data_IF_834854582095
#
_entry.id   IF_834854582095
#
_cell.length_a   1.000
_cell.length_b   1.000
_cell.length_c   1.000
_cell.angle_alpha   90.00
_cell.angle_beta   90.00
_cell.angle_gamma   90.00
#
_symmetry.space_group_name_H-M   'P 1'
#
loop_
_entity.id
_entity.type
_entity.pdbx_description
1 polymer ?
#
# COMPACT_ATOMS: atom_id res chain seq x y z
N UNK A 1 28.68 -3.44 -64.91
CA UNK A 1 29.28 -3.24 -63.41
C UNK A 1 28.29 -2.04 -62.92
N UNK A 2 28.62 -0.95 -62.87
CA UNK A 2 28.01 0.37 -61.90
C UNK A 2 26.61 0.29 -62.03
N UNK A 3 25.57 -0.60 -63.05
CA UNK A 3 24.32 -0.44 -62.58
C UNK A 3 23.89 -1.57 -60.95
N UNK A 4 24.72 -2.22 -61.06
CA UNK A 4 24.32 -3.64 -59.72
C UNK A 4 24.21 -2.62 -59.01
N UNK A 5 26.39 -1.88 -58.63
CA UNK A 5 26.63 -1.46 -57.55
C UNK A 5 25.57 -0.33 -56.75
N UNK A 6 24.63 -0.02 -57.46
CA UNK A 6 23.61 1.44 -57.07
C UNK A 6 22.52 0.32 -55.89
N UNK A 7 22.19 -0.38 -56.94
CA UNK A 7 21.16 -1.05 -56.56
C UNK A 7 21.51 -1.66 -54.72
N UNK A 8 22.50 -2.34 -54.63
CA UNK A 8 23.20 -2.30 -53.27
C UNK A 8 23.32 -1.40 -52.85
N UNK A 9 23.90 -0.78 -52.86
CA UNK A 9 23.64 0.70 -51.86
C UNK A 9 22.49 1.07 -51.68
N UNK A 10 21.08 1.48 -52.51
CA UNK A 10 19.86 1.87 -51.89
C UNK A 10 19.36 0.20 -51.32
N UNK A 11 19.64 -0.53 -51.30
CA UNK A 11 19.31 -1.54 -50.41
C UNK A 11 19.94 -1.69 -48.78
N UNK A 12 21.33 -1.43 -48.90
CA UNK A 12 21.86 -0.54 -48.12
C UNK A 12 21.53 0.08 -46.94
N UNK A 13 20.56 1.27 -47.21
CA UNK A 13 19.64 2.28 -46.73
C UNK A 13 18.78 2.23 -46.32
N UNK A 14 17.82 1.41 -47.15
CA UNK A 14 16.57 1.16 -46.27
C UNK A 14 16.78 -0.12 -45.55
N UNK A 15 17.57 -0.62 -44.97
CA UNK A 15 17.91 -1.60 -43.58
C UNK A 15 18.00 -1.42 -42.44
N UNK A 16 18.25 0.21 -41.93
CA UNK A 16 18.46 1.25 -40.74
C UNK A 16 17.42 1.93 -40.18
N UNK A 17 16.87 1.77 -40.72
CA UNK A 17 15.68 2.00 -39.83
C UNK A 17 15.00 0.65 -38.45
N UNK A 18 16.48 0.43 -38.00
CA UNK A 18 16.17 -0.19 -36.75
C UNK A 18 15.62 0.87 -35.74
N UNK A 19 14.08 0.64 -35.60
CA UNK A 19 13.27 0.93 -34.47
C UNK A 19 14.58 0.36 -33.42
N UNK A 20 15.45 1.99 -32.99
CA UNK A 20 15.68 1.41 -31.23
C UNK A 20 14.42 1.61 -30.44
N UNK A 21 13.76 0.42 -29.99
CA UNK A 21 13.45 0.83 -29.03
C UNK A 21 14.54 0.77 -27.87
N UNK A 22 14.93 2.24 -27.18
CA UNK A 22 15.56 2.31 -26.60
C UNK A 22 14.93 1.53 -25.43
N UNK A 23 15.14 0.56 -25.44
CA UNK A 23 14.85 -0.63 -23.75
C UNK A 23 15.24 0.70 -22.65
N UNK A 24 14.70 1.55 -22.37
CA UNK A 24 15.03 2.38 -21.13
C UNK A 24 15.45 1.02 -20.21
N UNK A 25 16.62 1.11 -18.88
CA UNK A 25 17.02 0.29 -18.03
C UNK A 25 15.97 0.57 -17.23
N UNK A 26 15.17 -0.08 -16.58
CA UNK A 26 14.39 -0.06 -15.51
C UNK A 26 14.93 0.24 -14.34
N UNK A 27 14.42 1.20 -13.52
CA UNK A 27 15.14 2.19 -12.36
C UNK A 27 14.24 1.43 -11.36
N UNK A 28 15.12 1.78 -10.33
CA UNK A 28 14.62 1.54 -8.57
C UNK A 28 14.45 2.51 -7.59
N UNK A 29 13.38 2.90 -7.23
CA UNK A 29 13.11 4.00 -6.76
C UNK A 29 12.45 3.71 -5.55
N UNK A 30 13.28 3.90 -4.11
CA UNK A 30 12.72 3.60 -2.54
C UNK A 30 11.06 4.04 -2.36
N UNK A 31 10.95 5.29 -2.93
CA UNK A 31 9.54 5.95 -2.71
C UNK A 31 8.75 4.82 -4.27
N UNK A 32 7.54 4.55 -3.10
CA UNK A 32 6.34 4.06 -4.08
C UNK A 32 5.18 4.74 -3.78
N UNK A 33 4.12 4.75 -4.75
CA UNK A 33 2.64 5.22 -4.65
C UNK A 33 1.53 3.91 -4.98
N UNK A 34 0.56 3.43 -4.18
CA UNK A 34 -0.68 2.98 -4.71
C UNK A 34 -1.55 3.36 -4.32
N UNK A 35 -2.51 2.95 -5.29
CA UNK A 35 -4.16 2.78 -5.11
C UNK A 35 -4.12 1.95 -4.68
N UNK A 36 -5.41 1.73 -3.67
CA UNK A 36 -5.83 0.17 -3.55
C UNK A 36 -7.79 -0.03 -3.20
N UNK A 37 -8.02 -1.01 -3.65
CA UNK A 37 -9.28 -1.06 -3.68
C UNK A 37 -9.58 -2.27 -2.39
N UNK A 38 -10.11 -2.11 -1.49
CA UNK A 38 -10.10 -3.68 -0.80
C UNK A 38 -11.93 -3.99 -1.15
N UNK A 39 -12.46 -5.13 -1.85
CA UNK A 39 -13.78 -4.99 -1.90
C UNK A 39 -13.85 -6.03 -0.74
N UNK A 40 -14.54 -6.08 0.44
CA UNK A 40 -14.76 -7.10 1.16
C UNK A 40 -16.27 -7.55 1.48
N UNK A 41 -16.62 -9.06 0.56
CA UNK A 41 -17.67 -9.11 0.80
C UNK A 41 -17.82 -10.17 1.88
N UNK A 42 -16.60 -10.46 2.87
CA UNK A 42 -16.68 -11.85 3.30
C UNK A 42 -17.52 -11.62 4.51
N UNK A 43 -16.11 -10.14 5.57
CA UNK A 43 -16.27 -10.13 6.64
C UNK A 43 -17.25 -8.34 6.68
N UNK A 44 -16.73 -7.64 6.46
CA UNK A 44 -17.40 -6.23 6.47
C UNK A 44 -18.06 -5.90 5.63
N UNK A 45 -18.22 -6.33 4.54
CA UNK A 45 -19.26 -5.86 3.53
C UNK A 45 -19.30 -4.41 2.89
N UNK A 46 -17.77 -4.09 3.02
CA UNK A 46 -17.54 -2.63 2.77
C UNK A 46 -16.35 -3.10 1.79
N UNK A 47 -16.23 -1.32 1.46
CA UNK A 47 -15.14 -1.35 0.15
C UNK A 47 -14.32 0.01 0.59
N UNK A 48 -13.48 -0.31 0.80
CA UNK A 48 -12.33 0.58 1.44
C UNK A 48 -11.01 1.11 0.23
N UNK A 49 -10.90 2.22 -0.45
CA UNK A 49 -10.50 3.22 -0.99
C UNK A 49 -9.57 3.61 -0.52
N UNK A 50 -7.80 3.57 -0.72
CA UNK A 50 -6.69 4.20 -0.29
C UNK A 50 -5.81 4.49 -0.98
N UNK A 51 -4.99 5.36 -0.80
CA UNK A 51 -3.75 5.83 -1.58
C UNK A 51 -2.27 5.97 -0.36
N UNK A 52 -1.54 5.06 -0.70
CA UNK A 52 -0.23 4.96 0.35
C UNK A 52 0.88 5.27 -0.73
N UNK A 53 1.73 6.54 0.08
CA UNK A 53 3.10 6.81 0.08
C UNK A 53 3.81 6.29 0.97
N UNK A 54 5.04 5.68 0.64
CA UNK A 54 5.88 4.65 1.35
C UNK A 54 7.01 5.13 0.85
N UNK A 55 7.94 4.59 1.48
CA UNK A 55 9.70 4.79 1.63
C UNK A 55 10.85 4.37 2.38
N UNK A 56 11.60 4.14 1.72
CA UNK A 56 12.86 3.89 2.85
C UNK A 56 13.65 4.61 3.25
N UNK A 57 13.41 5.94 2.62
CA UNK A 57 14.63 6.72 2.44
C UNK A 57 13.97 8.34 3.35
N UNK A 58 14.75 8.52 3.98
CA UNK A 58 14.21 9.85 5.04
C UNK A 58 14.33 10.75 4.38
N UNK A 59 14.80 10.72 3.10
CA UNK A 59 14.90 11.90 2.27
C UNK A 59 13.95 12.12 1.69
N UNK A 60 13.00 11.27 1.29
CA UNK A 60 11.51 11.17 0.74
C UNK A 60 9.99 10.92 1.41
N UNK A 61 10.24 10.47 2.52
CA UNK A 61 9.51 10.76 3.50
C UNK A 61 10.02 11.25 5.00
N UNK A 62 10.21 12.71 5.37
CA UNK A 62 11.16 13.04 6.14
C UNK A 62 10.60 12.90 7.91
N UNK A 63 11.35 12.16 8.70
CA UNK A 63 11.12 12.57 9.78
C UNK A 63 12.89 12.40 10.49
N UNK A 64 13.42 13.39 11.50
CA UNK A 64 14.93 13.07 11.66
C UNK A 64 15.26 11.93 11.94
N UNK A 65 16.75 12.27 11.37
CA UNK A 65 17.30 10.92 11.45
C UNK A 65 17.80 10.20 12.76
N UNK A 66 18.13 11.26 13.75
CA UNK A 66 18.26 10.48 15.14
C UNK A 66 17.14 10.10 15.47
N UNK A 67 15.62 10.36 15.67
CA UNK A 67 14.78 9.61 15.87
C UNK A 67 14.55 8.38 15.11
N UNK A 68 14.72 8.29 13.46
CA UNK A 68 14.48 7.08 12.95
C UNK A 68 15.91 6.06 13.05
N UNK A 69 16.79 6.71 13.40
CA UNK A 69 17.91 5.62 13.85
C UNK A 69 17.48 4.74 15.21
N UNK A 70 16.77 5.63 16.42
CA UNK A 70 16.65 5.27 17.83
C UNK A 70 15.54 4.71 17.76
N UNK A 71 14.55 4.78 16.60
CA UNK A 71 13.57 3.76 16.71
C UNK A 71 14.16 2.47 15.57
N UNK A 72 14.88 2.14 15.20
CA UNK A 72 15.42 0.83 14.22
C UNK A 72 16.29 0.76 15.25
N UNK A 73 17.10 0.96 16.15
CA UNK A 73 18.36 0.39 16.67
C UNK A 73 17.29 -0.14 17.86
N UNK A 74 16.55 0.01 18.35
CA UNK A 74 15.74 -0.27 19.41
C UNK A 74 15.04 -1.26 18.94
N UNK A 75 14.93 -3.10 19.69
CA UNK A 75 14.61 -4.26 18.99
C UNK A 75 13.18 -4.84 19.87
N UNK A 76 13.07 -3.82 20.51
CA UNK A 76 11.36 -3.91 21.00
C UNK A 76 10.60 -3.14 20.29
N UNK A 77 11.13 -1.97 19.76
CA UNK A 77 10.05 -1.30 18.93
C UNK A 77 10.06 -1.90 17.34
N UNK A 78 8.46 -1.76 17.16
CA UNK A 78 8.32 -3.29 16.25
C UNK A 78 7.42 -2.17 15.00
N UNK A 79 6.73 -0.92 15.80
CA UNK A 79 6.10 0.48 14.74
C UNK A 79 5.60 1.34 15.79
N UNK A 80 5.88 2.28 14.66
CA UNK A 80 5.01 3.92 15.39
C UNK A 80 4.07 3.89 14.25
N UNK A 81 2.60 4.01 15.23
CA UNK A 81 1.94 4.17 14.42
C UNK A 81 0.97 5.39 14.58
N UNK A 82 1.08 6.82 13.56
CA UNK A 82 0.11 8.17 13.90
C UNK A 82 -1.28 7.73 13.44
N UNK A 83 -2.41 8.07 13.73
CA UNK A 83 -3.73 8.07 13.02
C UNK A 83 -5.01 8.72 13.92
N UNK A 84 -5.97 9.31 13.02
CA UNK A 84 -7.31 9.90 13.77
C UNK A 84 -8.36 8.76 13.35
N UNK A 85 -7.94 7.40 12.99
CA UNK A 85 -9.08 6.32 13.10
C UNK A 85 -9.97 6.53 14.18
N UNK A 86 -11.14 6.30 14.28
CA UNK A 86 -12.18 6.65 15.05
C UNK A 86 -11.95 5.62 16.65
N UNK A 87 -11.40 4.24 16.33
CA UNK A 87 -10.90 3.50 17.34
C UNK A 87 -9.51 2.84 17.05
N UNK A 88 -8.54 3.54 17.82
CA UNK A 88 -7.33 3.02 17.02
C UNK A 88 -6.95 1.46 18.32
N UNK A 89 -7.56 1.57 19.16
CA UNK A 89 -8.30 0.42 20.17
C UNK A 89 -9.01 0.59 20.75
N UNK A 90 -9.34 -0.78 21.25
CA UNK A 90 -10.51 -1.04 22.06
C UNK A 90 -10.94 -0.09 23.22
N UNK A 91 -11.77 0.46 23.21
CA UNK A 91 -11.81 1.65 24.77
C UNK A 91 -11.56 3.21 24.33
N UNK A 92 -10.90 3.39 23.37
CA UNK A 92 -10.41 4.70 22.35
C UNK A 92 -11.42 5.03 21.27
N UNK A 93 -12.04 6.52 22.01
CA UNK A 93 -13.33 6.92 21.06
C UNK A 93 -12.95 8.47 20.64
N UNK A 94 -13.69 9.06 19.38
CA UNK A 94 -13.54 10.65 18.97
C UNK A 94 -12.07 10.91 20.12
N UNK A 95 -10.97 10.46 19.34
CA UNK A 95 -9.72 10.66 19.66
C UNK A 95 -8.83 10.18 18.34
N UNK A 96 -7.89 10.95 18.23
CA UNK A 96 -6.72 10.10 17.42
C UNK A 96 -5.49 9.92 18.32
N UNK A 97 -4.81 9.06 17.98
CA UNK A 97 -3.99 8.11 18.23
C UNK A 97 -2.21 7.97 18.06
N UNK A 98 -1.39 7.95 18.88
CA UNK A 98 -0.13 7.90 18.91
C UNK A 98 -0.31 6.33 19.31
N UNK A 99 0.55 5.03 18.45
CA UNK A 99 0.53 4.07 18.85
C UNK A 99 1.91 3.40 18.86
N UNK A 100 2.48 2.62 20.17
CA UNK A 100 4.11 2.32 20.19
C UNK A 100 4.08 1.09 20.52
N UNK A 101 4.15 0.21 18.84
CA UNK A 101 3.92 -1.26 19.20
C UNK A 101 5.23 -1.80 19.36
N UNK A 102 5.36 -2.26 20.96
CA UNK A 102 6.40 -3.35 21.73
C UNK A 102 6.67 -4.60 21.59
N UNK A 103 7.65 -5.22 20.99
CA UNK A 103 7.91 -6.78 21.55
C UNK A 103 7.76 -6.98 23.06
N UNK A 104 6.83 -7.78 23.27
CA UNK A 104 6.88 -8.57 24.60
C UNK A 104 7.92 -8.68 25.10
N UNK A 105 8.41 -8.45 26.63
CA UNK A 105 9.62 -8.67 27.31
C UNK A 105 9.06 -9.94 28.31
N UNK A 106 10.41 -10.81 27.91
CA UNK A 106 10.22 -12.53 28.04
C UNK A 106 10.30 -12.79 29.65
N UNK A 107 10.84 -11.53 30.21
CA UNK A 107 10.98 -11.31 32.00
C UNK A 107 9.36 -11.03 32.46
N UNK A 108 8.73 -10.51 31.78
CA UNK A 108 7.32 -9.93 32.62
C UNK A 108 6.54 -11.16 32.59
N UNK A 109 5.94 -11.34 33.50
CA UNK A 109 5.05 -12.72 33.82
C UNK A 109 3.97 -12.50 33.96
N UNK A 110 3.20 -11.38 34.75
CA UNK A 110 1.71 -10.89 35.09
C UNK A 110 1.71 -9.78 34.07
N UNK A 111 0.44 -9.71 34.00
CA UNK A 111 -0.70 -8.70 33.02
C UNK A 111 -0.01 -7.16 33.31
N UNK A 112 0.28 -6.50 34.55
CA UNK A 112 0.42 -5.56 34.96
C UNK A 112 1.82 -5.20 34.37
N UNK A 113 3.16 -6.40 34.79
CA UNK A 113 4.39 -6.46 34.52
C UNK A 113 4.70 -6.02 32.78
N UNK A 114 3.33 -6.67 32.46
CA UNK A 114 3.97 -6.67 31.00
C UNK A 114 3.33 -5.23 30.30
N UNK A 115 2.34 -4.73 31.08
CA UNK A 115 2.25 -3.29 30.50
C UNK A 115 3.35 -2.57 30.91
N UNK A 116 3.42 -2.65 32.14
CA UNK A 116 4.65 -1.47 32.63
C UNK A 116 5.89 -1.52 31.94
N UNK A 117 6.16 -2.81 31.44
CA UNK A 117 7.67 -2.80 30.90
C UNK A 117 7.23 -2.06 29.27
N UNK A 118 5.96 -2.26 28.27
CA UNK A 118 5.94 -2.02 27.36
C UNK A 118 5.70 -0.59 27.17
N UNK A 119 5.27 0.56 28.38
CA UNK A 119 4.84 1.22 28.89
C UNK A 119 6.35 2.05 28.83
N UNK A 120 6.87 1.75 29.45
CA UNK A 120 8.17 2.45 29.99
C UNK A 120 9.74 2.69 28.78
N UNK A 121 9.40 1.09 27.62
CA UNK A 121 10.05 1.73 26.71
C UNK A 121 9.47 2.96 25.41
N UNK A 122 8.06 2.97 25.24
CA UNK A 122 7.53 3.54 24.94
C UNK A 122 7.30 5.19 25.06
N UNK A 123 7.12 5.64 26.63
CA UNK A 123 7.54 6.89 26.91
C UNK A 123 8.73 7.42 26.92
N UNK A 124 9.95 6.68 26.58
CA UNK A 124 10.93 7.00 25.81
C UNK A 124 11.07 7.68 24.61
N UNK A 125 10.22 7.63 23.85
CA UNK A 125 10.01 8.15 22.61
C UNK A 125 8.61 9.28 22.22
N UNK A 126 7.89 9.11 23.04
CA UNK A 126 6.32 10.12 22.92
C UNK A 126 6.71 11.56 22.92
N UNK A 127 7.71 12.01 23.66
CA UNK A 127 7.99 13.52 23.37
C UNK A 127 8.97 13.64 22.36
N UNK A 128 9.22 13.33 21.76
CA UNK A 128 10.48 13.37 20.59
C UNK A 128 8.86 12.91 19.48
N UNK A 129 8.72 12.15 19.64
CA UNK A 129 7.47 11.96 18.64
C UNK A 129 6.49 13.14 18.61
N UNK A 130 6.15 13.61 19.91
CA UNK A 130 5.13 14.81 19.91
C UNK A 130 5.83 15.91 18.92
N UNK A 131 6.88 16.21 19.66
CA UNK A 131 7.68 17.40 18.86
C UNK A 131 7.74 17.24 17.47
N UNK A 132 7.78 15.90 16.98
CA UNK A 132 7.52 15.72 15.50
C UNK A 132 6.84 15.90 14.43
N UNK A 133 5.75 15.78 15.22
CA UNK A 133 4.38 15.66 14.23
C UNK A 133 3.24 16.72 14.78
N UNK A 134 3.99 17.76 15.87
CA UNK A 134 3.42 18.61 16.36
C UNK A 134 2.19 18.42 17.20
N UNK A 135 2.08 17.52 17.89
CA UNK A 135 1.07 17.07 18.85
C UNK A 135 1.65 16.78 20.04
N UNK A 136 0.36 16.61 21.19
CA UNK A 136 0.75 16.87 22.51
C UNK A 136 -0.29 15.27 23.08
N UNK A 137 0.37 14.43 22.44
CA UNK A 137 -0.62 12.99 23.02
C UNK A 137 -0.68 12.86 24.44
N UNK A 138 -1.35 11.74 24.65
CA UNK A 138 -1.32 11.97 26.21
C UNK A 138 -1.07 10.46 26.38
N UNK A 139 -0.58 9.52 27.13
CA UNK A 139 -1.06 8.04 27.93
C UNK A 139 -2.18 7.94 28.19
N UNK A 140 -2.82 6.97 27.15
CA UNK A 140 -4.17 6.78 27.60
C UNK A 140 -4.40 5.23 28.05
N UNK A 141 -3.76 4.21 27.47
CA UNK A 141 -3.38 2.75 27.77
C UNK A 141 -2.51 1.71 27.38
N UNK A 142 -2.21 0.73 28.18
CA UNK A 142 -1.45 -0.55 27.15
C UNK A 142 -2.22 -1.20 26.47
N UNK A 143 -2.37 -1.64 25.49
CA UNK A 143 -3.34 -2.69 24.71
C UNK A 143 -2.72 -3.93 24.52
N UNK A 144 -2.90 -5.13 25.33
CA UNK A 144 -2.48 -6.35 24.25
C UNK A 144 -3.05 -6.98 23.33
N UNK A 145 -2.80 -7.04 22.02
CA UNK A 145 -3.64 -7.56 20.99
C UNK A 145 -3.20 -9.42 21.10
N UNK A 146 -5.29 -9.40 21.57
CA UNK A 146 -4.82 -11.58 21.45
C UNK A 146 -5.57 -11.53 20.28
N UNK A 147 -5.99 -10.59 19.56
CA UNK A 147 -6.85 -10.82 18.17
C UNK A 147 -6.19 -10.16 17.00
N UNK A 148 -6.65 -9.95 15.85
CA UNK A 148 -6.27 -9.35 14.48
C UNK A 148 -7.29 -7.91 14.42
N UNK A 149 -8.15 -7.84 15.63
CA UNK A 149 -9.25 -6.80 14.92
C UNK A 149 -8.39 -5.70 14.95
N UNK A 150 -7.16 -5.01 15.66
CA UNK A 150 -6.65 -3.85 15.14
C UNK A 150 -5.66 -4.06 14.18
N UNK A 151 -5.44 -4.82 13.51
CA UNK A 151 -5.03 -5.09 11.92
C UNK A 151 -5.87 -4.47 10.94
N UNK A 152 -7.24 -5.24 11.29
CA UNK A 152 -8.55 -4.56 10.37
C UNK A 152 -8.71 -3.64 10.30
N UNK A 153 -8.57 -2.54 11.72
CA UNK A 153 -8.93 -1.48 11.44
C UNK A 153 -7.85 -0.50 11.14
N UNK A 154 -6.45 -0.64 11.00
CA UNK A 154 -5.37 -0.11 10.66
C UNK A 154 -4.97 -0.89 9.24
N UNK A 155 -5.26 -1.48 9.09
CA UNK A 155 -5.50 -2.24 7.62
C UNK A 155 -3.50 -2.81 7.68
N UNK A 156 -3.25 -3.03 8.67
CA UNK A 156 -1.87 -3.46 8.45
C UNK A 156 -1.75 -4.74 8.70
N UNK A 157 -0.27 -5.43 8.23
CA UNK A 157 0.33 -6.95 8.56
C UNK A 157 -0.10 -6.85 10.20
N UNK A 158 -0.66 -8.60 10.37
CA UNK A 158 -0.48 -8.78 11.48
C UNK A 158 0.54 -9.16 12.16
N UNK A 159 1.74 -8.13 11.25
CA UNK A 159 3.40 -9.03 12.60
C UNK A 159 3.25 -7.66 13.03
N UNK A 160 2.76 -6.31 12.87
CA UNK A 160 2.90 -4.96 13.26
C UNK A 160 2.21 -4.62 14.66
N UNK A 161 0.53 -5.02 14.21
CA UNK A 161 -0.55 -4.93 15.34
C UNK A 161 -1.11 -6.62 15.68
N UNK A 162 -1.04 -7.47 15.20
CA UNK A 162 -1.44 -8.66 15.63
C UNK A 162 -1.02 -9.47 16.59
N UNK A 163 -1.66 -10.85 16.54
CA UNK A 163 -2.05 -11.77 18.08
C UNK A 163 -0.43 -11.67 18.77
N UNK A 164 -0.76 -11.20 20.05
CA UNK A 164 1.05 -10.80 21.06
C UNK A 164 1.42 -9.81 20.97
N UNK A 165 1.53 -8.57 20.23
CA UNK A 165 1.60 -7.33 20.23
C UNK A 165 1.28 -6.81 21.18
N UNK A 166 1.90 -6.25 21.85
CA UNK A 166 1.79 -4.95 23.17
C UNK A 166 1.80 -3.66 22.30
N UNK A 167 0.83 -2.48 22.13
CA UNK A 167 0.60 -1.18 22.45
C UNK A 167 0.63 -0.10 23.43
N UNK A 168 1.54 0.43 23.59
CA UNK A 168 1.52 1.65 24.31
C UNK A 168 0.85 2.81 23.55
N UNK A 169 -0.67 3.03 23.77
CA UNK A 169 -1.62 4.32 23.31
C UNK A 169 -1.68 5.21 23.54
N UNK A 170 -1.22 6.71 23.36
CA UNK A 170 -1.65 7.90 23.20
C UNK A 170 -2.67 8.83 22.12
N UNK A 171 -3.80 9.10 23.27
CA UNK A 171 -4.17 10.01 22.66
C UNK A 171 -4.63 11.53 22.33
N UNK A 172 -4.75 12.25 21.44
CA UNK A 172 -5.13 13.86 21.54
C UNK A 172 -6.25 13.92 21.05
N UNK A 173 -6.62 15.21 21.18
CA UNK A 173 -7.61 15.71 20.47
C UNK A 173 -8.18 15.25 19.12
N UNK A 174 -9.25 14.62 18.92
CA UNK A 174 -9.83 14.72 17.45
C UNK A 174 -9.51 15.27 16.64
N UNK A 175 -8.99 14.93 15.12
CA UNK A 175 -8.27 15.85 13.78
C UNK A 175 -8.98 15.74 12.56
N UNK A 176 -10.03 16.17 12.43
CA UNK A 176 -10.51 16.32 10.79
C UNK A 176 -9.32 15.87 9.21
N UNK A 177 -9.77 14.80 9.22
CA UNK A 177 -8.68 13.59 8.50
C UNK A 177 -8.29 14.94 7.21
N UNK A 178 -8.37 15.87 6.85
CA UNK A 178 -8.23 16.81 5.47
C UNK A 178 -6.85 17.81 6.65
N UNK A 179 -7.16 18.01 7.37
CA UNK A 179 -6.57 19.33 8.34
C UNK A 179 -5.45 17.81 8.93
N UNK A 180 -5.13 16.63 9.16
CA UNK A 180 -4.59 16.26 9.72
C UNK A 180 -3.25 16.05 8.58
N UNK A 181 -4.54 15.19 7.02
CA UNK A 181 -3.36 14.91 6.64
C UNK A 181 -2.44 16.23 5.40
N UNK A 182 -2.99 17.32 5.97
CA UNK A 182 -2.11 18.67 5.21
C UNK A 182 -1.42 18.97 6.18
N UNK A 183 -1.23 18.79 7.05
CA UNK A 183 -0.54 19.20 8.10
C UNK A 183 0.92 18.02 8.22
N UNK A 184 0.35 17.07 8.25
CA UNK A 184 1.24 15.82 8.30
C UNK A 184 2.01 15.32 7.16
N UNK A 185 1.69 15.50 5.97
CA UNK A 185 1.78 15.15 4.69
C UNK A 185 2.61 16.96 4.41
N UNK A 186 2.42 17.69 5.35
CA UNK A 186 3.64 19.30 4.78
C UNK A 186 4.61 18.78 5.73
N UNK A 187 4.69 18.09 7.25
CA UNK A 187 5.58 18.22 7.67
C UNK A 187 6.84 17.15 6.95
N UNK A 188 5.89 16.12 6.32
CA UNK A 188 6.89 14.88 6.01
C UNK A 188 6.94 14.89 4.51
N UNK A 189 6.39 14.84 3.48
CA UNK A 189 6.45 15.12 2.45
C UNK A 189 7.02 16.18 1.64
N UNK A 190 8.16 16.00 1.06
CA UNK A 190 8.91 17.06 0.14
C UNK A 190 8.10 17.68 -0.91
N UNK A 191 8.07 18.76 -1.61
CA UNK A 191 7.11 19.73 -2.33
C UNK A 191 7.43 18.73 -3.51
N UNK A 192 8.59 18.46 -3.91
CA UNK A 192 8.95 17.71 -5.43
C UNK A 192 7.75 16.66 -5.31
N UNK A 193 7.36 15.98 -4.14
CA UNK A 193 6.54 14.89 -4.40
C UNK A 193 4.58 15.47 -4.45
N UNK A 194 4.42 16.18 -3.67
CA UNK A 194 3.30 17.30 -3.24
C UNK A 194 3.06 17.76 -4.73
N UNK A 195 3.99 18.10 -5.47
CA UNK A 195 3.67 19.49 -6.51
C UNK A 195 3.48 18.06 -7.35
N UNK A 196 4.18 16.87 -7.34
CA UNK A 196 4.08 16.18 -8.61
C UNK A 196 2.52 15.40 -8.78
N UNK A 197 1.99 15.75 -8.13
CA UNK A 197 0.54 15.60 -8.63
C UNK A 197 0.11 13.82 -8.59
N UNK A 198 -0.27 13.57 -9.23
CA UNK A 198 -0.84 11.65 -9.16
C UNK A 198 -1.30 11.33 -7.76
N UNK A 199 -1.12 10.32 -7.40
CA UNK A 199 -1.65 9.93 -5.81
C UNK A 199 -1.53 10.70 -4.85
N UNK A 200 -0.35 11.40 -4.36
CA UNK A 200 -0.87 12.45 -3.47
C UNK A 200 -1.64 13.15 -3.60
N UNK A 201 -1.89 13.95 -4.80
CA UNK A 201 -3.71 14.90 -4.66
C UNK A 201 -4.62 13.91 -4.78
N UNK A 202 -4.44 13.12 -5.33
CA UNK A 202 -6.04 11.94 -4.73
C UNK A 202 -6.03 11.63 -3.43
N UNK A 203 -5.16 11.12 -3.01
CA UNK A 203 -5.07 11.53 -1.51
C UNK A 203 -5.55 12.80 -1.18
N UNK A 204 -5.06 13.48 -1.04
CA UNK A 204 -5.35 15.12 -0.79
C UNK A 204 -6.95 15.64 -0.69
N UNK A 205 -7.60 15.22 -2.10
CA UNK A 205 -8.94 15.38 -2.97
C UNK A 205 -10.20 14.01 -1.26
N UNK A 206 -9.41 12.98 -1.26
CA UNK A 206 -10.42 11.68 -0.38
C UNK A 206 -10.16 12.23 0.53
N UNK A 207 -9.34 12.91 1.72
CA UNK A 207 -9.22 13.14 2.88
C UNK A 207 -10.41 13.99 3.47
N UNK A 208 -10.81 14.67 2.44
CA UNK A 208 -12.63 15.05 3.12
C UNK A 208 -13.48 14.91 2.66
N UNK A 209 -13.41 13.25 2.32
CA UNK A 209 -14.80 12.34 2.44
C UNK A 209 -15.25 11.85 4.19
N UNK A 210 -15.93 12.15 4.58
CA UNK A 210 -16.74 11.58 6.03
C UNK A 210 -16.37 10.76 6.86
N UNK A 211 -16.08 9.33 6.14
CA UNK A 211 -15.59 7.96 6.44
C UNK A 211 -13.61 8.09 5.87
N UNK A 212 -13.04 9.17 5.50
CA UNK A 212 -11.26 9.50 5.21
C UNK A 212 -10.80 9.13 6.77
N UNK A 213 -9.86 8.48 6.83
CA UNK A 213 -8.78 8.50 8.06
C UNK A 213 -7.21 8.57 7.29
N UNK A 214 -6.51 9.11 7.98
CA UNK A 214 -5.19 9.05 7.81
C UNK A 214 -4.21 8.09 8.56
N UNK A 215 -3.31 7.43 8.38
CA UNK A 215 -2.46 6.89 9.02
C UNK A 215 -0.94 6.73 8.31
N UNK A 216 -0.13 7.62 9.58
CA UNK A 216 1.48 7.35 9.35
C UNK A 216 2.09 6.22 10.31
N UNK A 217 3.34 5.18 9.53
CA UNK A 217 4.09 4.54 9.94
C UNK A 217 5.49 4.65 10.12
N UNK A 218 5.97 4.40 10.88
CA UNK A 218 7.36 3.64 11.05
C UNK A 218 7.70 2.57 11.36
N UNK A 219 8.24 1.55 10.13
CA UNK A 219 8.24 -0.25 10.65
C UNK A 219 9.71 0.03 11.04
N UNK A 220 10.67 -0.46 11.68
CA UNK A 220 11.93 -0.23 11.55
C UNK A 220 12.00 -1.98 11.11
N UNK A 221 13.24 -1.54 9.93
CA UNK A 221 13.63 -3.22 9.10
C UNK A 221 15.40 -3.20 9.62
N UNK A 222 16.15 -4.41 9.27
CA UNK A 222 17.46 -4.72 9.77
C UNK A 222 18.05 -3.50 9.59
N UNK A 223 18.12 -2.68 8.30
CA UNK A 223 19.61 -1.55 8.09
C UNK A 223 18.42 -0.48 7.75
N UNK A 224 17.35 -0.23 7.74
CA UNK A 224 16.34 1.38 7.58
C UNK A 224 14.99 0.78 7.67
N UNK A 225 13.71 2.02 7.81
CA UNK A 225 12.85 1.75 8.72
C UNK A 225 12.11 1.98 6.86
N UNK A 226 10.93 1.27 7.40
CA UNK A 226 9.94 1.60 6.25
C UNK A 226 9.13 3.21 6.56
N UNK A 227 8.55 3.64 5.86
CA UNK A 227 7.59 5.33 6.43
C UNK A 227 6.70 4.48 4.91
N UNK A 228 5.18 4.97 5.95
CA UNK A 228 4.13 5.00 4.93
C UNK A 228 2.82 6.58 5.29
N UNK A 229 2.84 7.04 4.88
CA UNK A 229 1.77 7.60 4.64
C UNK A 229 0.18 6.98 3.85
N UNK A 230 -0.93 6.50 4.73
CA UNK A 230 -2.02 5.97 4.46
C UNK A 230 -3.12 7.16 4.17
N UNK A 231 -3.66 7.26 3.15
CA UNK A 231 -4.84 7.55 3.66
C UNK A 231 -6.08 6.83 2.95
N UNK A 232 -7.25 6.36 3.86
CA UNK A 232 -8.00 5.42 3.34
C UNK A 232 -9.58 6.05 3.40
N UNK A 233 -10.71 5.30 2.48
CA UNK A 233 -11.86 5.88 2.79
C UNK A 233 -12.74 4.41 2.82
N UNK A 234 -13.64 4.70 3.53
CA UNK A 234 -14.46 3.74 3.56
C UNK A 234 -15.91 3.52 3.36
N UNK A 235 -16.23 2.50 1.96
CA UNK A 235 -17.99 2.75 1.51
C UNK A 235 -18.46 1.53 2.77
N UNK A 236 -19.20 2.24 3.86
CA UNK A 236 -19.83 1.15 4.10
C UNK A 236 -20.69 0.14 3.57
N UNK A 237 -20.96 -1.15 3.79
CA UNK A 237 -22.04 -1.72 2.82
C UNK A 237 -22.15 -1.81 1.41
N UNK A 238 -20.80 -1.50 0.35
CA UNK A 238 -21.01 -1.38 -0.60
C UNK A 238 -20.95 -2.53 -1.39
N UNK A 239 -20.10 -3.23 -0.57
CA UNK A 239 -19.35 -4.15 -1.34
C UNK A 239 -20.31 -5.59 -1.98
N UNK A 240 -21.59 -5.56 -1.65
CA UNK A 240 -22.47 -6.64 -1.95
C UNK A 240 -23.10 -5.95 -3.20
N UNK A 241 -23.00 -4.69 -3.65
CA UNK A 241 -23.70 -4.44 -4.90
C UNK A 241 -22.95 -3.81 -5.70
N UNK A 242 -21.64 -4.06 -5.92
CA UNK A 242 -20.06 -4.12 -7.06
C UNK A 242 -20.71 -5.26 -7.77
N UNK A 243 -21.03 -5.32 -8.72
CA UNK A 243 -20.61 -6.42 -9.79
C UNK A 243 -19.28 -6.01 -10.58
N UNK A 244 -19.36 -4.78 -11.33
CA UNK A 244 -18.55 -3.88 -12.11
C UNK A 244 -17.32 -3.43 -10.96
N UNK A 245 -16.12 -3.45 -11.08
CA UNK A 245 -14.88 -2.80 -10.25
C UNK A 245 -14.87 -1.49 -10.99
N UNK A 246 -14.83 -0.32 -11.09
CA UNK A 246 -14.47 0.74 -11.22
C UNK A 246 -13.33 1.47 -10.54
N UNK A 247 -12.12 1.11 -10.39
CA UNK A 247 -10.94 2.10 -8.89
C UNK A 247 -11.34 3.02 -9.03
N UNK A 248 -11.38 4.08 -10.21
CA UNK A 248 -11.20 5.44 -10.05
C UNK A 248 -12.42 5.98 -9.62
N UNK A 249 -14.15 5.38 -9.98
CA UNK A 249 -14.93 5.98 -9.18
C UNK A 249 -15.42 5.79 -7.20
N UNK A 250 -14.28 4.67 -7.05
CA UNK A 250 -13.74 4.83 -5.43
C UNK A 250 -12.68 6.02 -5.13
N UNK A 251 -12.17 6.00 -6.00
CA UNK A 251 -10.88 7.65 -5.59
C UNK A 251 -11.41 9.12 -6.31
N UNK A 252 -12.60 9.08 -6.78
CA UNK A 252 -13.38 9.68 -6.94
C UNK A 252 -12.65 10.95 -8.07
N UNK A 253 -11.82 10.18 -8.95
CA UNK A 253 -11.33 10.61 -10.40
C UNK A 253 -11.55 10.17 -11.90
N UNK A 254 -11.44 10.89 -12.74
CA UNK A 254 -11.68 10.09 -14.20
C UNK A 254 -10.24 9.40 -14.81
N UNK A 255 -9.61 9.75 -14.40
CA UNK A 255 -8.04 9.94 -14.75
C UNK A 255 -6.77 9.93 -13.33
N UNK A 256 -6.25 9.08 -13.20
CA UNK A 256 -4.68 8.95 -12.78
C UNK A 256 -3.44 8.76 -13.24
N UNK A 257 -2.83 9.69 -13.04
CA UNK A 257 -1.53 10.04 -13.58
C UNK A 257 -0.15 9.42 -12.91
N UNK A 258 0.93 8.69 -12.70
CA UNK A 258 2.01 8.67 -11.85
C UNK A 258 2.22 9.88 -11.84
N UNK A 259 3.44 10.23 -10.38
CA UNK A 259 3.33 11.47 -10.07
C UNK A 259 4.90 11.49 -10.57
N UNK A 260 4.74 13.31 -11.30
CA UNK A 260 6.14 13.56 -11.67
C UNK A 260 7.34 13.34 -11.09
N UNK A 261 7.18 12.92 -10.02
CA UNK A 261 8.70 12.53 -9.44
C UNK A 261 9.46 11.33 -9.76
N UNK A 262 8.67 10.43 -10.91
CA UNK A 262 9.27 9.66 -11.81
C UNK A 262 9.44 10.02 -12.96
N UNK A 263 9.35 11.39 -13.29
CA UNK A 263 9.38 11.77 -14.69
C UNK A 263 10.65 10.95 -15.30
N UNK A 264 11.58 11.58 -14.46
CA UNK A 264 12.99 11.81 -15.10
C UNK A 264 13.47 10.21 -15.48
N UNK A 265 12.87 8.75 -15.38
CA UNK A 265 13.41 7.49 -15.78
C UNK A 265 11.99 7.17 -16.22
N UNK A 266 12.55 5.41 -15.89
CA UNK A 266 11.22 4.77 -16.26
C UNK A 266 11.31 3.58 -15.08
N UNK A 267 10.35 3.77 -14.13
CA UNK A 267 9.91 3.38 -12.83
C UNK A 267 8.34 2.82 -13.42
N UNK A 268 8.02 1.71 -13.93
CA UNK A 268 6.98 0.61 -14.00
C UNK A 268 6.62 -0.20 -13.03
N UNK A 269 7.15 -0.04 -11.58
CA UNK A 269 6.56 -0.73 -10.09
C UNK A 269 6.32 0.13 -9.12
N UNK A 270 6.92 1.32 -9.36
CA UNK A 270 6.69 2.24 -8.43
C UNK A 270 5.33 3.34 -8.23
N UNK A 271 4.59 2.82 -8.80
CA UNK A 271 3.34 3.47 -9.38
C UNK A 271 2.35 2.39 -9.82
N UNK A 272 1.60 1.67 -8.36
CA UNK A 272 0.69 0.77 -8.77
C UNK A 272 -0.54 1.11 -8.36
N UNK A 273 -2.15 0.82 -8.90
CA UNK A 273 -3.47 0.35 -9.06
C UNK A 273 -3.54 -1.21 -8.32
N UNK A 274 -4.18 -1.17 -7.20
CA UNK A 274 -4.30 -2.66 -7.29
C UNK A 274 -5.78 -3.05 -6.66
N UNK A 275 -6.23 -3.64 -6.73
CA UNK A 275 -7.43 -4.55 -6.08
C UNK A 275 -7.36 -5.45 -5.35
N UNK A 276 -7.98 -5.88 -4.45
CA UNK A 276 -8.23 -7.03 -3.44
C UNK A 276 -9.68 -7.63 -3.70
N UNK A 277 -9.67 -8.64 -3.77
CA UNK A 277 -11.66 -8.92 -3.66
C UNK A 277 -11.52 -10.15 -2.60
N UNK A 278 -12.62 -10.19 -1.68
CA UNK A 278 -12.55 -11.14 -0.48
C UNK A 278 -14.01 -10.98 -0.74
N UNK A 279 -14.00 -12.69 -0.95
CA UNK A 279 -15.93 -13.33 -1.00
C UNK A 279 -15.78 -14.86 -0.72
N UNK A 280 -17.05 -15.08 0.04
CA UNK A 280 -17.40 -15.72 0.82
C UNK A 280 -17.54 -17.15 -0.24
N UNK A 281 -17.68 -16.86 -1.56
CA UNK A 281 -17.75 -17.77 -2.79
C UNK A 281 -17.12 -17.19 -3.29
N UNK A 282 -16.63 -17.68 -4.51
CA UNK A 282 -15.65 -18.10 -5.28
C UNK A 282 -16.32 -17.28 -6.60
N UNK A 283 -15.49 -16.12 -6.74
CA UNK A 283 -15.54 -14.85 -8.07
C UNK A 283 -14.64 -15.41 -9.23
N UNK A 284 -15.19 -14.78 -10.23
CA UNK A 284 -14.14 -15.11 -11.60
C UNK A 284 -14.46 -13.87 -12.20
N UNK A 285 -12.82 -13.19 -12.50
CA UNK A 285 -12.94 -11.87 -13.27
C UNK A 285 -13.24 -11.79 -14.84
N UNK A 286 -14.17 -11.16 -14.72
CA UNK A 286 -14.85 -11.11 -16.50
C UNK A 286 -14.70 -9.64 -17.02
N UNK A 287 -14.93 -9.75 -18.14
CA UNK A 287 -14.94 -8.20 -19.14
C UNK A 287 -13.93 -7.30 -18.47
N UNK A 288 -12.82 -7.37 -19.05
CA UNK A 288 -11.59 -6.79 -18.60
C UNK A 288 -11.46 -5.82 -19.30
N UNK A 289 -11.77 -4.38 -19.11
CA UNK A 289 -11.94 -3.70 -20.65
C UNK A 289 -10.34 -3.32 -20.60
N UNK A 290 -9.17 -3.10 -19.86
CA UNK A 290 -8.18 -2.99 -19.91
C UNK A 290 -7.25 -3.74 -20.50
N UNK A 291 -6.08 -3.78 -20.27
CA UNK A 291 -4.73 -4.63 -21.30
C UNK A 291 -4.67 -5.62 -20.16
N UNK A 292 -4.29 -6.66 -20.39
CA UNK A 292 -3.79 -7.81 -19.19
C UNK A 292 -2.40 -8.32 -19.93
N UNK A 293 -1.23 -8.15 -18.89
CA UNK A 293 0.31 -8.53 -19.26
C UNK A 293 0.68 -9.76 -19.06
N UNK A 294 0.89 -10.15 -19.80
CA UNK A 294 1.67 -11.39 -19.88
C UNK A 294 2.66 -11.62 -19.13
N UNK A 295 2.32 -13.08 -18.51
CA UNK A 295 2.88 -13.23 -16.93
C UNK A 295 3.72 -15.11 -17.19
N UNK A 296 4.34 -15.02 -16.72
CA UNK A 296 4.90 -16.34 -16.16
C UNK A 296 5.11 -16.68 -14.77
N UNK A 297 4.62 -18.14 -14.77
CA UNK A 297 4.28 -18.32 -13.19
C UNK A 297 6.47 -18.73 -12.39
N UNK A 298 6.42 -17.94 -11.35
CA UNK A 298 8.35 -18.10 -10.85
C UNK A 298 7.92 -18.60 -9.60
N UNK A 299 8.31 -19.18 -8.83
CA UNK A 299 8.28 -19.95 -7.75
C UNK A 299 7.12 -19.40 -7.16
N UNK A 300 5.74 -19.69 -7.99
CA UNK A 300 4.11 -20.24 -7.41
C UNK A 300 3.97 -18.98 -7.82
N UNK A 301 4.19 -17.73 -8.14
CA UNK A 301 3.22 -16.65 -8.33
C UNK A 301 3.57 -16.05 -9.32
N UNK A 302 2.43 -15.34 -10.34
CA UNK A 302 2.23 -14.84 -11.48
C UNK A 302 3.27 -13.50 -11.91
N UNK A 303 4.62 -13.30 -12.67
CA UNK A 303 5.26 -12.84 -12.54
C UNK A 303 4.85 -11.65 -14.33
N UNK A 304 4.49 -10.63 -14.27
CA UNK A 304 4.60 -9.88 -15.60
C UNK A 304 6.08 -10.58 -16.19
N UNK A 305 5.94 -10.91 -17.51
CA UNK A 305 6.64 -11.01 -18.77
C UNK A 305 7.83 -9.36 -18.95
N UNK A 306 7.03 -8.88 -19.29
CA UNK A 306 7.12 -7.47 -20.01
C UNK A 306 6.31 -6.29 -19.05
N UNK A 307 7.16 -5.70 -18.59
CA UNK A 307 6.51 -4.64 -17.86
C UNK A 307 6.45 -3.35 -18.27
N UNK A 308 7.23 -3.09 -19.44
CA UNK A 308 6.98 -2.14 -20.48
C UNK A 308 5.28 -1.83 -21.06
N UNK A 309 4.99 -2.51 -21.04
CA UNK A 309 3.58 -2.83 -21.17
C UNK A 309 2.64 -2.54 -19.89
N UNK A 310 1.35 -1.57 -20.24
CA UNK A 310 0.58 -0.99 -19.00
C UNK A 310 -0.51 -2.25 -19.11
N UNK A 311 -1.35 -2.62 -18.20
CA UNK A 311 -2.42 -3.48 -18.10
C UNK A 311 -2.70 -4.27 -16.56
N UNK A 312 -3.37 -4.96 -16.57
CA UNK A 312 -3.99 -6.03 -15.34
C UNK A 312 -3.00 -7.16 -15.40
N UNK A 313 -2.31 -7.26 -13.93
CA UNK A 313 -2.00 -8.94 -13.96
C UNK A 313 -2.67 -9.50 -12.43
N UNK A 314 -3.39 -10.53 -12.88
CA UNK A 314 -4.35 -10.74 -11.81
C UNK A 314 -4.08 -12.48 -11.56
N UNK A 315 -3.88 -12.33 -10.18
CA UNK A 315 -3.27 -13.93 -9.34
C UNK A 315 -4.24 -13.88 -8.08
N UNK A 316 -4.80 -15.08 -7.66
CA UNK A 316 -5.68 -15.82 -8.88
C UNK A 316 -7.03 -14.99 -10.25
N UNK A 317 -7.07 -15.86 -10.95
CA UNK A 317 -8.28 -14.94 -11.71
C UNK A 317 -9.67 -15.45 -11.43
N UNK A 318 -9.79 -16.32 -10.40
CA UNK A 318 -10.83 -16.96 -9.57
C UNK A 318 -10.59 -17.17 -8.38
N UNK A 319 -11.83 -17.50 -7.90
CA UNK A 319 -11.59 -17.70 -6.19
C UNK A 319 -12.44 -16.90 -5.26
N UNK A 320 -12.21 -17.48 -3.99
CA UNK A 320 -13.03 -16.38 -2.77
C UNK A 320 -11.60 -15.25 -2.36
N UNK A 321 -10.34 -15.15 -2.96
CA UNK A 321 -9.57 -13.94 -2.28
C UNK A 321 -9.11 -13.81 -4.51
N UNK A 322 -9.01 -12.67 -4.56
CA UNK A 322 -8.63 -12.09 -5.92
C UNK A 322 -8.02 -11.04 -5.80
N UNK A 323 -6.58 -11.24 -6.51
CA UNK A 323 -5.85 -9.49 -6.46
C UNK A 323 -5.42 -9.37 -7.71
N UNK A 324 -6.05 -7.98 -8.19
CA UNK A 324 -5.72 -6.97 -9.61
C UNK A 324 -4.56 -6.59 -9.48
N UNK A 325 -3.31 -6.26 -10.01
CA UNK A 325 -2.08 -5.30 -10.21
C UNK A 325 -2.48 -4.94 -11.38
N UNK A 326 -2.76 -3.50 -11.65
CA UNK A 326 -1.98 -2.70 -12.65
C UNK A 326 -0.86 -1.87 -12.79
N UNK A 327 -0.49 -2.04 -13.66
CA UNK A 327 1.11 -1.28 -13.94
C UNK A 327 0.73 -0.94 -15.25
N UNK A 328 1.56 0.74 -14.77
CA UNK A 328 1.61 1.40 -16.15
C UNK A 328 2.62 1.47 -17.15
N UNK A 329 3.05 0.67 -17.09
CA UNK A 329 4.72 0.52 -18.23
C UNK A 329 5.17 1.75 -18.78
N UNK A 330 5.09 1.87 -19.98
CA UNK A 330 5.56 3.34 -20.27
C UNK A 330 4.41 4.27 -20.31
N UNK A 331 3.64 4.06 -19.73
CA UNK A 331 2.41 5.17 -19.67
C UNK A 331 2.71 5.54 -18.86
N UNK A 332 1.86 7.04 -18.41
CA UNK A 332 2.27 8.47 -17.85
C UNK A 332 1.17 8.30 -16.87
N UNK A 333 -0.30 7.38 -17.27
CA UNK A 333 -1.74 7.95 -16.92
C UNK A 333 -2.27 6.67 -17.33
N UNK A 334 -4.30 6.50 -17.24
CA UNK A 334 -4.57 5.97 -17.38
C UNK A 334 -5.64 6.51 -16.96
N UNK A 335 -6.77 6.02 -18.03
CA UNK A 335 -8.41 6.63 -17.38
C UNK A 335 -9.13 5.44 -16.95
N UNK A 336 -10.33 5.79 -16.23
CA UNK A 336 -11.33 4.72 -15.64
C UNK A 336 -12.05 3.82 -16.46
N UNK A 337 -12.27 3.63 -17.63
CA UNK A 337 -12.95 2.96 -18.62
C UNK A 337 -11.61 1.92 -18.51
N UNK A 338 -9.98 1.97 -18.96
CA UNK A 338 -9.06 1.00 -18.67
C UNK A 338 -8.74 0.29 -17.70
N UNK A 339 -9.62 0.47 -16.14
CA UNK A 339 -9.71 -0.19 -15.22
C UNK A 339 -10.54 -0.93 -14.60
N UNK A 340 -11.78 -0.53 -15.63
CA UNK A 340 -12.64 -1.77 -15.31
C UNK A 340 -12.85 -3.13 -15.69
N UNK A 341 -13.54 -4.08 -14.80
CA UNK A 341 -13.54 -5.57 -14.95
C UNK A 341 -14.89 -5.39 -13.99
N UNK A 342 -15.57 -6.94 -14.55
CA UNK A 342 -16.66 -7.56 -13.75
C UNK A 342 -16.14 -8.39 -13.19
N UNK A 343 -16.90 -8.94 -11.95
CA UNK A 343 -17.16 -9.79 -10.88
C UNK A 343 -18.44 -10.88 -11.87
N UNK A 344 -18.19 -12.20 -12.07
CA UNK A 344 -19.05 -13.59 -12.68
C UNK A 344 -19.04 -14.03 -11.65
N UNK A 345 -20.12 -14.96 -11.60
CA UNK A 345 -20.50 -16.13 -10.78
C UNK A 345 -20.16 -17.27 -11.11
N UNK A 346 -19.59 -18.22 -10.35
CA UNK A 346 -19.28 -19.68 -10.46
C UNK A 346 -20.53 -20.37 -10.36
N UNK A 347 -20.38 -20.63 -11.39
CA UNK A 347 -21.81 -22.17 -10.88
C UNK A 347 -21.13 -23.15 -9.47
N UNK A 348 -22.21 -23.48 -8.54
CA UNK A 348 -21.55 -24.21 -7.74
C UNK A 348 -20.93 -25.48 -7.90
N UNK A 349 -19.46 -25.38 -7.68
CA UNK A 349 -19.23 -26.94 -7.76
C UNK A 349 -19.04 -27.47 -5.52
N UNK A 350 -19.44 -28.60 -5.26
CA UNK A 350 -19.00 -28.57 -3.91
C UNK A 350 -17.63 -28.62 -3.56
N UNK A 351 -17.11 -27.67 -3.08
CA UNK A 351 -16.00 -27.93 -2.11
C UNK A 351 -16.27 -28.16 -0.74
N UNK A 352 -15.61 -28.80 -0.18
CA UNK A 352 -15.57 -29.52 1.28
C UNK A 352 -15.33 -28.33 2.11
N UNK A 353 -16.27 -27.95 3.24
CA UNK A 353 -16.38 -26.68 4.25
C UNK A 353 -15.36 -26.82 5.04
N UNK A 354 -13.95 -26.69 4.59
CA UNK A 354 -12.93 -26.20 5.68
C UNK A 354 -13.29 -24.95 6.15
N UNK A 355 -14.23 -24.97 7.33
CA UNK A 355 -13.66 -23.23 8.06
C UNK A 355 -12.41 -23.27 9.10
N UNK A 356 -11.23 -23.35 7.92
CA UNK A 356 -10.29 -22.46 8.74
C UNK A 356 -10.59 -21.36 9.04
N UNK A 357 -10.56 -20.76 9.91
CA UNK A 357 -10.49 -18.79 10.30
C UNK A 357 -9.93 -18.53 9.37
N UNK A 358 -10.81 -17.30 8.17
CA UNK A 358 -9.70 -16.74 7.57
C UNK A 358 -9.10 -15.54 8.14
N UNK A 359 -7.71 -15.87 8.46
CA UNK A 359 -6.65 -15.31 9.24
C UNK A 359 -6.67 -14.15 7.85
N UNK A 360 -7.26 -12.92 8.33
CA UNK A 360 -6.97 -11.62 7.07
C UNK A 360 -5.76 -11.46 7.07
N UNK A 361 -5.18 -11.73 6.32
CA UNK A 361 -3.39 -11.38 5.91
C UNK A 361 -3.52 -10.33 5.16
N UNK A 362 -3.90 -9.04 5.78
CA UNK A 362 -3.70 -7.93 5.00
C UNK A 362 -1.92 -7.72 5.23
N UNK A 363 -1.08 -8.82 4.17
CA UNK A 363 0.15 -7.85 4.26
C UNK A 363 0.02 -7.29 2.67
N UNK A 364 -0.34 -6.00 2.65
CA UNK A 364 -0.52 -5.70 1.36
C UNK A 364 1.05 -4.38 1.18
N UNK A 365 1.30 -3.66 2.68
CA UNK A 365 2.06 -3.00 2.27
C UNK A 365 3.61 -3.05 2.26
N UNK A 366 4.12 -4.18 2.73
CA UNK A 366 5.50 -5.22 2.54
C UNK A 366 5.76 -5.50 1.37
N UNK A 367 4.21 -6.18 1.04
CA UNK A 367 4.31 -6.83 -0.31
C UNK A 367 5.24 -6.06 -1.47
N UNK A 368 4.73 -4.94 -1.59
CA UNK A 368 5.06 -4.18 -3.17
C UNK A 368 6.77 -3.81 -2.76
N UNK A 369 7.20 -3.58 -1.83
CA UNK A 369 8.58 -3.67 -2.06
C UNK A 369 9.46 -4.96 -2.01
N UNK A 370 8.76 -6.06 -1.68
CA UNK A 370 8.79 -7.31 -1.71
C UNK A 370 8.95 -7.77 -2.87
N UNK A 371 7.77 -7.20 -3.69
CA UNK A 371 6.76 -8.02 -4.92
C UNK A 371 8.15 -7.00 -6.32
N UNK A 372 8.36 -5.66 -5.52
CA UNK A 372 9.49 -5.26 -6.83
C UNK A 372 10.98 -5.74 -6.81
N UNK A 373 11.21 -6.05 -5.27
CA UNK A 373 12.45 -7.27 -5.46
C UNK A 373 12.32 -9.09 -6.24
N UNK A 374 11.38 -8.82 -5.64
CA UNK A 374 11.03 -10.25 -6.36
C UNK A 374 10.62 -10.48 -7.55
N UNK A 375 9.79 -9.78 -8.11
CA UNK A 375 9.88 -9.19 -9.72
C UNK A 375 11.16 -9.42 -10.49
N UNK A 376 11.88 -8.53 -10.04
CA UNK A 376 13.74 -8.32 -10.36
C UNK A 376 14.26 -9.79 -10.17
N UNK A 377 14.02 -10.66 -9.32
CA UNK A 377 14.94 -12.00 -9.21
C UNK A 377 14.19 -12.44 -10.65
N UNK A 378 12.94 -12.37 -10.71
CA UNK A 378 12.25 -13.25 -12.08
C UNK A 378 13.62 -12.62 -13.25
N UNK A 379 13.28 -11.43 -13.25
CA UNK A 379 14.18 -10.66 -14.67
C UNK A 379 16.16 -10.63 -14.56
N UNK A 380 16.23 -11.20 -13.62
CA UNK A 380 17.37 -11.48 -13.31
C UNK A 380 18.12 -12.86 -13.84
N UNK A 381 18.08 -13.61 -15.17
CA UNK A 381 18.69 -14.73 -15.60
C UNK A 381 19.31 -14.50 -16.96
#
# INVERSE_FOLDING_TARGET
>A
MQKLLWILISIAFVGISTNFAYSQEMGLATFQETAQIIVDRSISQNVTASITLQSTSIQEIRIPAELEQKIREDERIKAIIVTNQEQCVLGVFDESCIMINVLRDPSAKGIFEIQDAAREVADTYIDEINQVFDTDAQFHSVFLHTDDESNKALETSGIISGRGMISAVYTMPPEDTDSMYEKISAILIPKIIRDGGGFYEIAEKLSSEENAKMTFSVIPLESKSLLQLKLSVDYPGKAATISEISPLDLLKVDKINRSNYFSAGFYPLNSIIQVVILSPENEIISNIKGNIVPTQVADGEKIPTDISKEGWVFDPQEGQRIQGKYIFGEQTSVNKENLKFSLGDVQPTPSESSMESIIVVIIISIVAIAAALFYLKGYRK
#
